data_IF_232543594193
#
_entry.id   IF_232543594193
#
_cell.length_a   1.000
_cell.length_b   1.000
_cell.length_c   1.000
_cell.angle_alpha   90.00
_cell.angle_beta   90.00
_cell.angle_gamma   90.00
#
_symmetry.space_group_name_H-M   'P 1'
#
loop_
_entity.id
_entity.type
_entity.pdbx_description
1 polymer ?
#
# COMPACT_ATOMS: atom_id res chain seq x y z
N UNK A 1 13.74 -10.99 -14.08
CA UNK A 1 13.75 -9.76 -14.43
C UNK A 1 12.57 -9.35 -14.18
N UNK A 2 12.27 -8.31 -12.96
CA UNK A 2 11.39 -7.20 -12.33
C UNK A 2 10.51 -6.55 -13.48
N UNK A 3 9.19 -6.97 -13.98
CA UNK A 3 8.67 -6.39 -14.85
C UNK A 3 7.29 -6.00 -13.71
N UNK A 4 7.08 -4.37 -14.21
CA UNK A 4 5.50 -3.79 -13.60
C UNK A 4 4.85 -3.34 -14.59
N UNK A 5 3.91 -3.63 -14.61
CA UNK A 5 3.29 -3.31 -15.84
C UNK A 5 1.62 -2.78 -14.90
N UNK A 6 1.54 -0.85 -15.76
CA UNK A 6 0.05 -0.88 -15.35
C UNK A 6 -1.16 -1.17 -15.94
N UNK A 7 -2.25 -1.58 -15.12
CA UNK A 7 -3.15 -2.34 -16.35
C UNK A 7 -4.70 -1.15 -15.49
N UNK A 8 -5.76 -0.57 -16.45
CA UNK A 8 -6.94 -0.11 -16.03
C UNK A 8 -7.73 -1.44 -14.94
N UNK A 9 -8.25 -0.75 -13.52
CA UNK A 9 -9.05 -1.80 -13.33
C UNK A 9 -10.38 -1.23 -13.25
N UNK A 10 -11.56 -2.03 -13.48
CA UNK A 10 -13.07 -1.98 -13.64
C UNK A 10 -14.28 -2.24 -12.37
N UNK A 11 -13.49 -1.84 -11.46
CA UNK A 11 -14.30 -2.76 -10.31
C UNK A 11 -15.68 -2.26 -9.96
N UNK A 12 -16.73 -3.14 -9.37
CA UNK A 12 -17.95 -2.75 -9.02
C UNK A 12 -18.34 -1.67 -7.75
N UNK A 13 -19.03 -1.32 -7.59
CA UNK A 13 -19.14 -0.25 -6.54
C UNK A 13 -19.33 -1.01 -5.32
N UNK A 14 -19.39 -1.97 -5.05
CA UNK A 14 -18.90 -3.06 -3.51
C UNK A 14 -17.64 -2.97 -3.41
N UNK A 15 -16.57 -3.43 -4.75
CA UNK A 15 -15.47 -3.27 -5.03
C UNK A 15 -15.09 -1.82 -4.72
N UNK A 16 -15.47 -0.58 -5.37
CA UNK A 16 -15.06 0.49 -4.97
C UNK A 16 -15.23 1.02 -3.94
N UNK A 17 -16.41 0.49 -3.22
CA UNK A 17 -16.21 1.20 -1.37
C UNK A 17 -15.34 0.56 -0.91
N UNK A 18 -15.22 -0.86 -1.01
CA UNK A 18 -13.86 -1.37 -0.41
C UNK A 18 -12.71 -0.94 -0.49
N UNK A 19 -12.60 -0.70 -1.59
CA UNK A 19 -11.15 -0.25 -2.07
C UNK A 19 -10.94 1.33 -1.43
N UNK A 20 -11.88 2.10 -1.27
CA UNK A 20 -11.66 3.65 -1.27
C UNK A 20 -12.07 3.49 0.54
N UNK A 21 -12.62 2.19 1.01
CA UNK A 21 -12.20 2.20 2.90
C UNK A 21 -10.97 1.47 3.06
N UNK A 22 -10.48 0.82 2.25
CA UNK A 22 -8.89 0.20 2.83
C UNK A 22 -7.93 1.75 2.09
N UNK A 23 -8.00 2.32 1.38
CA UNK A 23 -7.16 3.24 1.44
C UNK A 23 -7.25 4.03 2.47
N UNK A 24 -8.58 4.53 2.82
CA UNK A 24 -8.48 5.32 4.00
C UNK A 24 -8.07 4.56 5.47
N UNK A 25 -8.01 3.32 5.66
CA UNK A 25 -7.01 2.32 6.46
C UNK A 25 -5.66 2.93 6.28
N UNK A 26 -5.74 2.53 5.12
CA UNK A 26 -3.93 2.83 4.57
C UNK A 26 -3.19 3.89 4.98
N UNK A 27 -4.06 5.34 4.94
CA UNK A 27 -3.73 6.64 5.09
C UNK A 27 -4.18 6.47 6.29
N UNK A 28 -4.66 5.95 7.23
CA UNK A 28 -4.69 6.50 8.77
C UNK A 28 -3.83 5.39 9.21
N UNK A 29 -3.30 4.21 8.86
CA UNK A 29 -2.39 3.52 9.76
C UNK A 29 -0.73 4.45 9.47
N UNK A 30 -0.53 5.01 7.99
CA UNK A 30 0.34 5.93 7.75
C UNK A 30 0.36 7.35 8.62
N UNK A 31 -0.66 7.95 8.74
CA UNK A 31 -0.55 9.06 9.72
C UNK A 31 -0.61 8.67 10.98
N UNK A 32 -1.31 7.67 11.49
CA UNK A 32 -0.95 7.73 12.51
C UNK A 32 0.23 6.99 12.96
N UNK A 33 1.49 6.32 12.29
CA UNK A 33 2.57 6.01 12.68
C UNK A 33 3.51 7.32 12.64
N UNK A 34 3.32 7.98 11.57
CA UNK A 34 3.68 9.54 11.56
C UNK A 34 3.68 10.39 13.34
N UNK A 35 2.19 10.34 13.27
CA UNK A 35 1.90 11.42 14.28
C UNK A 35 2.60 10.33 15.80
N UNK A 36 2.81 9.02 16.11
CA UNK A 36 3.84 8.75 17.01
C UNK A 36 4.90 8.69 17.28
N UNK A 37 5.34 8.62 16.09
CA UNK A 37 7.04 9.13 16.20
C UNK A 37 7.25 10.18 16.60
N UNK A 38 6.56 11.49 15.83
CA UNK A 38 6.86 12.61 15.67
C UNK A 38 6.50 13.46 17.40
N UNK A 39 5.28 12.51 17.80
CA UNK A 39 5.28 12.67 19.29
C UNK A 39 5.92 12.38 20.03
N UNK A 40 6.56 10.97 20.11
CA UNK A 40 7.61 10.50 20.78
C UNK A 40 8.65 11.62 20.70
N UNK A 41 8.98 12.04 19.67
CA UNK A 41 10.13 12.87 19.50
C UNK A 41 9.94 13.74 20.24
N UNK A 42 8.67 14.81 20.12
CA UNK A 42 8.56 16.34 20.51
C UNK A 42 8.40 15.75 22.12
N UNK A 43 7.94 15.06 22.70
CA UNK A 43 7.77 15.00 24.16
C UNK A 43 8.57 14.19 25.19
N UNK A 44 9.68 13.15 24.69
CA UNK A 44 10.56 12.25 25.05
C UNK A 44 12.18 12.07 24.38
N UNK A 45 11.86 12.95 23.33
CA UNK A 45 13.44 13.11 22.56
C UNK A 45 13.47 11.16 22.18
N UNK A 46 12.54 10.66 22.36
CA UNK A 46 12.49 9.05 21.71
C UNK A 46 12.60 9.15 19.99
N UNK A 47 13.21 8.41 19.39
CA UNK A 47 13.36 8.74 18.31
C UNK A 47 12.95 7.00 18.11
N UNK A 48 11.21 6.98 17.53
CA UNK A 48 10.99 5.51 17.09
C UNK A 48 11.22 4.87 15.64
N UNK A 49 11.49 3.87 15.48
CA UNK A 49 12.05 3.16 14.33
C UNK A 49 10.27 2.84 13.91
N UNK A 50 9.83 2.90 12.82
CA UNK A 50 8.54 2.67 11.95
C UNK A 50 8.08 1.20 11.98
N UNK A 51 9.37 0.22 11.31
CA UNK A 51 9.11 -0.42 11.17
C UNK A 51 8.94 -1.65 12.04
N UNK A 52 10.22 -1.60 13.40
CA UNK A 52 10.73 -1.92 14.61
C UNK A 52 9.28 -1.62 15.74
N UNK A 53 8.87 -0.66 15.87
CA UNK A 53 8.43 0.02 16.79
C UNK A 53 6.94 0.04 16.72
N UNK A 54 6.65 0.59 15.50
CA UNK A 54 5.02 0.52 15.15
C UNK A 54 4.39 -0.27 14.47
N UNK A 55 5.18 -0.83 13.83
CA UNK A 55 4.34 -1.87 12.66
C UNK A 55 3.78 -3.15 13.83
N UNK A 56 4.65 -3.67 14.99
CA UNK A 56 3.53 -4.38 15.22
C UNK A 56 3.03 -3.88 16.24
N UNK A 57 2.57 -3.07 16.56
CA UNK A 57 1.66 -2.32 16.99
C UNK A 57 0.14 -2.53 16.46
N UNK A 58 0.35 -2.07 14.60
CA UNK A 58 -0.78 -2.77 14.48
C UNK A 58 -1.39 -3.83 14.32
N UNK A 59 -0.95 -4.91 15.03
CA UNK A 59 -1.07 -6.12 15.44
C UNK A 59 -2.23 -5.87 16.56
N UNK A 60 -2.24 -5.50 17.60
CA UNK A 60 -2.18 -4.97 18.74
C UNK A 60 -3.94 -4.00 18.92
N UNK A 61 -3.29 -3.17 17.84
CA UNK A 61 -4.27 -2.10 17.12
C UNK A 61 -5.77 -3.15 16.94
N UNK A 62 -5.70 -3.95 15.80
CA UNK A 62 -6.50 -5.02 15.42
C UNK A 62 -7.47 -5.10 16.31
N UNK A 63 -6.87 -5.65 17.65
CA UNK A 63 -7.77 -6.23 18.56
C UNK A 63 -8.27 -5.77 19.80
N UNK A 64 -8.02 -4.19 19.74
CA UNK A 64 -8.50 -3.12 20.44
C UNK A 64 -9.77 -2.23 20.26
N UNK A 65 -10.67 -2.26 21.13
CA UNK A 65 -11.77 -1.68 21.10
C UNK A 65 -11.86 -0.38 19.92
N UNK A 66 -10.95 0.73 20.14
CA UNK A 66 -11.01 1.79 19.55
C UNK A 66 -10.56 1.48 17.43
N UNK A 67 -9.76 0.41 17.82
CA UNK A 67 -8.81 0.31 16.08
C UNK A 67 -9.54 -0.89 15.51
N UNK A 68 -10.34 -2.17 15.96
CA UNK A 68 -11.09 -3.34 15.32
C UNK A 68 -11.54 -3.48 14.14
N UNK A 69 -11.96 -1.71 13.35
CA UNK A 69 -12.30 -1.72 12.12
C UNK A 69 -10.81 -2.31 11.12
N UNK A 70 -9.83 -1.88 11.12
CA UNK A 70 -8.55 -2.51 11.07
C UNK A 70 -8.93 -3.68 10.53
N UNK A 71 -9.28 -4.87 11.43
CA UNK A 71 -9.22 -6.14 10.52
C UNK A 71 -10.31 -6.28 9.41
N UNK A 72 -10.99 -5.57 9.34
CA UNK A 72 -11.67 -5.60 8.06
C UNK A 72 -10.89 -5.54 6.42
N UNK A 73 -9.78 -4.89 7.06
CA UNK A 73 -8.90 -4.37 5.79
C UNK A 73 -7.87 -5.49 5.49
N UNK A 74 -6.97 -5.19 4.62
CA UNK A 74 -6.01 -5.92 4.40
C UNK A 74 -4.69 -5.81 4.91
N UNK A 75 -4.23 -6.66 6.14
CA UNK A 75 -3.03 -6.75 6.92
C UNK A 75 -2.04 -6.49 6.27
N UNK A 76 -1.29 -6.50 5.07
CA UNK A 76 -0.57 -6.14 4.12
C UNK A 76 -0.37 -5.16 4.14
N UNK A 77 -1.84 -4.03 2.74
CA UNK A 77 -1.41 -2.70 2.94
C UNK A 77 -1.11 -1.88 3.52
N UNK A 78 -1.63 -2.51 5.04
CA UNK A 78 -1.47 -1.77 6.51
C UNK A 78 0.14 -1.54 7.08
N UNK A 79 0.41 -2.47 6.69
CA UNK A 79 2.18 -3.30 7.35
C UNK A 79 2.79 -2.14 6.37
N UNK A 80 2.46 -2.69 4.98
CA UNK A 80 3.34 -1.57 4.20
C UNK A 80 3.30 -0.23 3.90
N UNK A 81 2.08 0.35 4.51
CA UNK A 81 1.73 1.77 4.74
C UNK A 81 3.10 2.48 5.77
N UNK A 82 3.20 1.57 6.76
CA UNK A 82 4.47 1.86 7.89
C UNK A 82 5.94 1.64 7.16
N UNK A 83 5.73 0.89 6.58
CA UNK A 83 7.01 0.48 5.89
C UNK A 83 7.68 1.25 4.78
N UNK A 84 6.39 1.98 3.86
CA UNK A 84 6.58 3.53 3.49
C UNK A 84 6.86 4.94 4.20
N UNK A 85 6.43 5.11 5.13
CA UNK A 85 6.64 5.76 6.04
C UNK A 85 8.01 5.79 6.53
N UNK A 86 8.76 4.37 7.16
CA UNK A 86 10.24 4.26 7.73
C UNK A 86 11.21 4.79 6.44
N UNK A 87 10.68 4.24 5.18
CA UNK A 87 11.25 4.46 3.80
C UNK A 87 11.34 6.09 3.98
N UNK A 88 10.16 6.29 3.60
CA UNK A 88 10.12 7.92 3.94
C UNK A 88 11.13 8.76 4.82
N UNK A 89 11.34 8.49 5.64
CA UNK A 89 12.79 8.72 6.81
C UNK A 89 14.04 8.44 6.49
N UNK A 90 14.43 7.33 5.62
CA UNK A 90 15.53 6.84 5.55
C UNK A 90 15.86 7.62 4.37
N UNK A 91 14.84 8.10 3.52
CA UNK A 91 14.98 9.07 2.64
C UNK A 91 15.57 10.66 2.82
N UNK A 92 15.01 11.41 4.30
CA UNK A 92 14.85 12.34 4.63
C UNK A 92 15.91 12.70 5.01
N UNK A 93 16.41 11.67 5.79
CA UNK A 93 17.98 11.89 6.08
C UNK A 93 19.15 11.11 5.39
N UNK A 94 18.99 11.08 4.07
CA UNK A 94 19.96 10.60 3.07
C UNK A 94 20.11 11.64 2.85
N UNK A 95 21.44 12.06 2.43
CA UNK A 95 22.27 13.83 1.93
C UNK A 95 22.22 13.60 0.57
N UNK A 96 21.88 12.06 0.34
CA UNK A 96 22.32 12.67 -1.83
C UNK A 96 20.76 12.37 -2.32
N UNK A 97 19.73 12.35 -1.49
CA UNK A 97 18.06 12.28 -1.74
C UNK A 97 17.72 13.77 -1.26
N UNK A 98 17.07 14.51 -2.26
CA UNK A 98 16.57 15.68 -2.20
C UNK A 98 14.75 15.64 -1.67
N UNK A 99 15.02 14.89 -0.33
CA UNK A 99 13.82 14.27 0.10
C UNK A 99 13.52 15.53 1.29
N UNK A 100 12.04 15.53 1.49
CA UNK A 100 11.48 16.54 2.02
C UNK A 100 10.81 15.68 3.74
N UNK A 101 10.96 16.73 4.87
CA UNK A 101 9.83 15.40 5.83
C UNK A 101 8.73 14.83 5.51
N UNK A 102 8.50 14.09 5.78
CA UNK A 102 7.06 13.03 5.93
C UNK A 102 6.12 13.93 6.36
N UNK A 103 4.89 14.16 4.94
CA UNK A 103 3.86 14.47 5.93
C UNK A 103 2.69 13.86 5.84
N UNK A 104 1.81 14.10 6.55
CA UNK A 104 0.24 13.70 6.73
C UNK A 104 -0.16 13.71 5.23
N UNK A 105 -0.34 12.21 4.94
CA UNK A 105 -1.50 11.75 3.84
C UNK A 105 -2.62 12.36 3.65
N UNK A 106 -3.16 13.13 2.84
CA UNK A 106 -4.85 13.44 2.59
C UNK A 106 -5.62 13.02 1.92
N UNK A 107 -6.96 12.88 2.43
CA UNK A 107 -8.05 11.90 1.52
C UNK A 107 -7.97 12.30 0.18
N UNK A 108 -8.02 13.54 -0.38
CA UNK A 108 -7.71 13.80 -1.62
C UNK A 108 -6.58 13.79 -2.15
N UNK A 109 -5.32 13.27 -2.01
CA UNK A 109 -4.47 12.94 -2.56
C UNK A 109 -3.91 12.25 -3.40
N UNK A 110 -2.74 11.25 -3.35
CA UNK A 110 -2.44 9.86 -4.34
C UNK A 110 -3.04 9.15 -3.34
N UNK A 111 -4.14 7.85 -3.74
CA UNK A 111 -4.26 6.89 -2.85
C UNK A 111 -3.55 5.77 -3.21
N UNK A 112 -3.42 4.86 -2.73
CA UNK A 112 -2.50 3.43 -3.09
C UNK A 112 -2.97 2.72 -2.11
N UNK A 113 -3.03 1.11 -2.71
CA UNK A 113 -3.01 0.00 -1.77
C UNK A 113 -1.84 -1.27 -2.17
N UNK A 114 -0.86 -1.26 -1.35
CA UNK A 114 -0.33 -2.63 -1.88
C UNK A 114 -0.79 -3.94 -1.55
N UNK A 115 -0.60 -4.84 -2.46
CA UNK A 115 -1.33 -6.21 -1.43
C UNK A 115 0.12 -7.38 -2.57
N UNK A 116 0.27 -8.56 -1.84
CA UNK A 116 1.17 -9.05 -2.02
C UNK A 116 1.18 -10.68 -2.04
N UNK A 117 0.18 -11.14 -1.68
CA UNK A 117 -0.71 -12.07 -1.09
C UNK A 117 -2.37 -12.30 -1.56
N UNK A 118 -1.87 -13.86 -1.94
CA UNK A 118 -3.57 -13.67 -2.47
C UNK A 118 -3.37 -13.24 -3.92
N UNK A 119 -2.60 -12.49 -4.80
CA UNK A 119 -3.07 -11.92 -5.82
C UNK A 119 -2.59 -12.93 -6.68
N UNK A 120 -3.60 -12.84 -7.86
CA UNK A 120 -3.89 -13.52 -9.14
C UNK A 120 -4.27 -12.92 -10.26
N UNK A 121 -3.39 -13.19 -11.52
CA UNK A 121 -4.00 -12.36 -12.64
C UNK A 121 -4.66 -13.77 -13.19
N UNK A 122 -6.03 -13.12 -13.82
CA UNK A 122 -6.66 -14.06 -14.21
C UNK A 122 -7.01 -13.60 -15.52
N UNK A 123 -7.49 -13.86 -16.59
CA UNK A 123 -7.86 -13.59 -18.02
C UNK A 123 -8.74 -12.66 -18.15
N UNK A 124 -8.85 -11.44 -18.01
CA UNK A 124 -9.40 -10.34 -17.66
C UNK A 124 -9.89 -9.39 -16.92
N UNK A 125 -9.43 -10.56 -16.01
CA UNK A 125 -9.45 -9.57 -14.32
C UNK A 125 -7.87 -9.86 -13.04
N UNK A 126 -8.63 -9.12 -12.06
CA UNK A 126 -7.11 -9.44 -10.98
C UNK A 126 -7.86 -9.92 -10.01
N UNK A 127 -7.48 -10.81 -9.47
CA UNK A 127 -7.86 -11.37 -7.75
C UNK A 127 -7.21 -10.48 -6.96
N UNK A 128 -7.64 -9.83 -5.85
CA UNK A 128 -6.78 -8.91 -3.96
C UNK A 128 -7.66 -9.70 -3.72
N UNK A 129 -6.56 -9.68 -2.18
CA UNK A 129 -7.47 -10.31 -1.14
C UNK A 129 -8.62 -9.56 -0.73
N UNK A 130 -9.26 -10.75 0.10
CA UNK A 130 -10.56 -10.17 0.88
C UNK A 130 -11.92 -9.73 -0.50
N UNK A 131 -11.89 -9.22 -1.42
CA UNK A 131 -12.82 -9.54 -3.00
C UNK A 131 -12.55 -10.50 -3.85
N UNK A 132 -13.97 -10.29 -4.62
CA UNK A 132 -13.94 -11.33 -5.79
C UNK A 132 -12.84 -10.40 -6.50
N UNK A 133 -12.65 -11.31 -7.85
CA UNK A 133 -12.08 -10.90 -9.23
C UNK A 133 -12.47 -9.55 -9.57
N UNK A 134 -11.60 -8.39 -9.95
CA UNK A 134 -11.80 -7.24 -10.57
C UNK A 134 -11.81 -6.88 -12.06
N UNK A 135 -12.91 -6.81 -12.55
CA UNK A 135 -12.49 -7.23 -14.01
C UNK A 135 -11.08 -5.62 -14.17
N UNK A 136 -10.41 -6.42 -15.38
CA UNK A 136 -9.08 -5.50 -15.41
C UNK A 136 -9.00 -5.41 -17.12
N UNK A 137 -8.38 -4.63 -17.82
CA UNK A 137 -8.18 -4.48 -19.17
C UNK A 137 -6.66 -4.60 -19.26
N UNK A 138 -6.34 -6.24 -19.66
CA UNK A 138 -5.05 -6.51 -19.69
C UNK A 138 -4.76 -6.59 -20.86
N UNK A 139 -3.88 -5.69 -21.63
CA UNK A 139 -3.58 -5.26 -22.64
C UNK A 139 -2.14 -6.00 -23.27
N UNK A 140 -1.90 -6.89 -22.22
CA UNK A 140 -0.56 -7.24 -22.74
C UNK A 140 -0.72 -8.79 -21.55
N UNK A 141 0.09 -9.81 -22.35
CA UNK A 141 0.00 -11.64 -22.00
C UNK A 141 1.41 -10.87 -20.65
N UNK A 142 0.73 -11.48 -19.39
CA UNK A 142 1.33 -11.04 -18.01
C UNK A 142 2.36 -12.74 -17.89
N UNK A 143 3.62 -12.73 -18.43
CA UNK A 143 4.22 -14.13 -18.56
C UNK A 143 5.08 -14.49 -17.20
N UNK A 144 4.91 -14.97 -16.23
CA UNK A 144 5.65 -14.92 -15.28
C UNK A 144 4.57 -15.13 -13.49
N UNK A 145 5.54 -14.77 -12.68
CA UNK A 145 5.12 -15.08 -11.21
C UNK A 145 4.55 -14.05 -11.22
N UNK A 146 3.41 -13.45 -10.51
CA UNK A 146 2.73 -12.16 -9.63
C UNK A 146 3.18 -12.02 -8.49
N UNK A 147 4.51 -10.78 -8.58
CA UNK A 147 4.56 -11.07 -6.59
C UNK A 147 4.11 -9.99 -6.07
N UNK A 148 3.44 -9.02 -6.80
CA UNK A 148 2.81 -7.95 -6.04
C UNK A 148 1.79 -7.11 -7.01
N UNK A 149 0.24 -6.74 -6.67
CA UNK A 149 -0.08 -5.67 -7.05
C UNK A 149 -0.60 -4.68 -6.59
N UNK A 150 -0.35 -3.25 -6.73
CA UNK A 150 -0.52 -1.99 -6.07
C UNK A 150 -1.51 -1.50 -7.25
N UNK A 151 -2.89 -1.18 -6.31
CA UNK A 151 -4.05 -0.41 -6.87
C UNK A 151 -4.23 0.75 -6.26
N UNK A 152 -4.47 1.71 -7.32
CA UNK A 152 -4.10 3.08 -6.94
C UNK A 152 -5.28 3.79 -8.28
N UNK A 153 -6.02 4.80 -6.79
CA UNK A 153 -7.10 5.65 -7.83
C UNK A 153 -6.32 7.43 -8.24
N UNK A 154 -6.52 7.21 -9.49
CA UNK A 154 -6.37 8.71 -10.40
C UNK A 154 -7.25 10.11 -9.60
N UNK A 155 -6.91 10.69 -10.06
CA UNK A 155 -7.43 12.16 -9.94
C UNK A 155 -8.87 12.29 -10.68
N UNK A 156 -9.11 11.30 -11.70
CA UNK A 156 -10.29 11.15 -12.61
C UNK A 156 -11.57 10.33 -12.12
N UNK A 157 -11.03 9.61 -11.08
CA UNK A 157 -11.80 8.90 -10.40
C UNK A 157 -11.55 7.46 -10.77
N UNK A 158 -10.64 6.88 -11.63
CA UNK A 158 -10.18 6.04 -12.45
C UNK A 158 -9.23 5.06 -11.64
N UNK A 159 -9.74 3.92 -11.84
CA UNK A 159 -8.59 2.85 -10.85
C UNK A 159 -7.57 1.92 -11.61
N UNK A 160 -6.58 1.71 -11.34
CA UNK A 160 -5.04 1.15 -12.00
C UNK A 160 -4.69 0.25 -10.87
N UNK A 161 -4.29 -1.12 -11.50
CA UNK A 161 -3.25 -1.83 -10.67
C UNK A 161 -2.25 -1.97 -11.46
N UNK A 162 -0.84 -1.77 -10.28
CA UNK A 162 0.40 -1.99 -10.97
C UNK A 162 0.85 -3.34 -10.40
N UNK A 163 1.00 -4.05 -11.67
CA UNK A 163 1.36 -6.03 -11.29
C UNK A 163 2.66 -5.73 -11.99
N UNK A 164 3.38 -6.39 -10.88
CA UNK A 164 4.86 -6.67 -10.56
C UNK A 164 4.89 -8.18 -10.83
N UNK A 165 5.64 -8.61 -11.74
CA UNK A 165 5.63 -10.13 -12.79
C UNK A 165 7.18 -10.02 -12.26
N UNK A 166 7.79 -11.43 -12.18
CA UNK A 166 9.04 -12.01 -11.98
C UNK A 166 9.35 -12.90 -13.36
N UNK A 167 9.58 -12.52 -14.57
CA UNK A 167 9.58 -12.52 -15.89
C UNK A 167 10.50 -14.06 -15.90
N UNK A 168 11.84 -13.98 -14.58
CA UNK A 168 12.64 -14.79 -14.75
C UNK A 168 13.79 -14.78 -15.67
N UNK A 169 13.82 -13.70 -16.55
CA UNK A 169 15.17 -13.49 -17.98
C UNK A 169 15.66 -12.80 -16.84
N UNK A 170 17.39 -12.79 -17.30
CA UNK A 170 18.32 -11.73 -16.31
C UNK A 170 18.22 -10.43 -16.97
N UNK A 171 18.70 -9.95 -16.20
CA UNK A 171 18.39 -8.27 -16.84
C UNK A 171 19.66 -7.64 -17.51
N UNK A 172 18.80 -7.11 -18.77
CA UNK A 172 20.35 -6.96 -19.57
C UNK A 172 21.58 -6.25 -18.78
N UNK A 173 22.59 -6.44 -19.06
CA UNK A 173 24.20 -6.12 -18.19
C UNK A 173 24.34 -4.54 -18.88
#
# INVERSE_FOLDING_TARGET
>A
MLRATKVRIYPTQEQTEFLIAQFGAVRFAYNKALHLKSHMYRKRRVTLNPKKDIKPLLAVAKTSRKYHWLKQYDSIALQQAVINLHQAFDNFFNPKLKAKFPQFKRKHGKQSSYHCVGVKVLDGAVKLPKMQPVKANIHREITGAVKSITVSLSKTGKFYASILVDDGVEAPA
#
